data_IF_539356563312
#
_entry.id   IF_539356563312
#
_cell.length_a   1.000
_cell.length_b   1.000
_cell.length_c   1.000
_cell.angle_alpha   90.00
_cell.angle_beta   90.00
_cell.angle_gamma   90.00
#
_symmetry.space_group_name_H-M   'P 1'
#
loop_
_entity.id
_entity.type
_entity.pdbx_description
1 polymer ?
#
# COMPACT_ATOMS: atom_id res chain seq x y z
N UNK A 1 51.57 21.92 -0.83
CA UNK A 1 50.90 22.66 -2.09
C UNK A 1 50.24 21.92 -3.10
N UNK A 2 51.05 20.90 -3.54
CA UNK A 2 50.89 19.93 -4.52
C UNK A 2 49.73 19.07 -4.31
N UNK A 3 49.48 18.98 -3.31
CA UNK A 3 48.41 17.50 -3.20
C UNK A 3 47.06 18.44 -3.00
N UNK A 4 46.81 19.58 -2.79
CA UNK A 4 45.57 20.71 -2.66
C UNK A 4 45.14 20.40 -4.16
N UNK A 5 45.81 20.69 -5.01
CA UNK A 5 45.07 20.66 -6.76
C UNK A 5 45.06 19.49 -7.27
N UNK A 6 45.50 18.14 -6.65
CA UNK A 6 45.09 17.34 -7.41
C UNK A 6 43.81 17.00 -6.89
N UNK A 7 43.25 17.20 -5.50
CA UNK A 7 41.62 17.02 -5.41
C UNK A 7 40.93 17.81 -5.65
N UNK A 8 41.17 19.26 -6.33
CA UNK A 8 40.43 20.26 -7.18
C UNK A 8 40.23 19.18 -8.49
N UNK A 9 40.75 19.00 -9.26
CA UNK A 9 40.72 18.38 -10.42
C UNK A 9 40.02 16.92 -10.41
N UNK A 10 40.00 16.48 -9.53
CA UNK A 10 39.04 14.93 -9.18
C UNK A 10 37.46 15.43 -8.91
N UNK A 11 37.02 16.83 -8.56
CA UNK A 11 35.76 17.33 -7.93
C UNK A 11 35.34 18.21 -9.49
N UNK A 12 36.18 18.35 -10.25
CA UNK A 12 35.84 18.90 -11.69
C UNK A 12 35.52 17.75 -12.75
N UNK A 13 36.49 16.86 -12.43
CA UNK A 13 35.69 15.26 -13.32
C UNK A 13 34.70 14.98 -13.25
N UNK A 14 33.83 15.05 -11.91
CA UNK A 14 32.64 14.85 -10.77
C UNK A 14 31.53 15.58 -11.43
N UNK A 15 31.84 16.59 -12.08
CA UNK A 15 30.73 17.55 -12.46
C UNK A 15 30.21 17.85 -14.26
N UNK A 16 31.11 17.17 -15.08
CA UNK A 16 30.83 16.97 -16.25
C UNK A 16 29.99 15.80 -17.04
N UNK A 17 29.54 15.02 -16.14
CA UNK A 17 29.03 13.80 -16.73
C UNK A 17 27.36 13.55 -16.89
N UNK A 18 26.67 14.38 -16.60
CA UNK A 18 24.99 14.81 -16.94
C UNK A 18 24.70 13.83 -17.84
N UNK A 19 24.36 13.30 -18.24
CA UNK A 19 23.67 12.64 -19.79
C UNK A 19 22.09 12.79 -18.77
N UNK A 20 21.58 13.52 -19.68
CA UNK A 20 20.14 13.94 -19.73
C UNK A 20 19.57 13.00 -20.12
N UNK A 21 19.14 11.81 -19.56
CA UNK A 21 18.47 11.06 -19.73
C UNK A 21 17.17 11.39 -19.39
N UNK A 22 16.07 11.91 -20.33
CA UNK A 22 14.91 12.41 -20.41
C UNK A 22 14.17 10.67 -19.89
N UNK A 23 13.89 11.08 -18.51
CA UNK A 23 12.89 10.41 -17.84
C UNK A 23 11.59 11.13 -17.84
N UNK A 24 10.77 9.67 -18.71
CA UNK A 24 9.05 10.42 -18.49
C UNK A 24 8.69 11.29 -17.76
N UNK A 25 8.44 12.34 -18.27
CA UNK A 25 7.59 13.62 -17.08
C UNK A 25 6.79 12.57 -16.18
N UNK A 26 7.22 12.92 -14.94
CA UNK A 26 7.27 12.58 -13.78
C UNK A 26 5.82 13.24 -13.54
N UNK A 27 4.79 13.26 -13.74
CA UNK A 27 3.47 13.47 -13.09
C UNK A 27 3.19 13.63 -11.51
N UNK A 28 3.36 14.48 -11.12
CA UNK A 28 2.76 14.72 -9.60
C UNK A 28 1.78 14.26 -9.28
N UNK A 29 1.90 13.59 -8.09
CA UNK A 29 0.77 12.74 -7.44
C UNK A 29 0.02 13.52 -6.57
N UNK A 30 -1.64 12.93 -6.83
CA UNK A 30 -2.29 14.01 -5.70
C UNK A 30 -1.85 13.57 -3.98
N UNK A 31 -1.28 14.46 -3.57
CA UNK A 31 -0.92 14.79 -2.09
C UNK A 31 -2.24 14.89 -1.57
N UNK A 32 -2.35 13.63 -0.43
CA UNK A 32 -3.88 13.73 0.67
C UNK A 32 -2.70 13.82 1.54
N UNK A 33 -3.21 14.35 3.01
CA UNK A 33 -2.95 14.27 4.25
C UNK A 33 -3.94 13.03 4.76
N UNK A 34 -3.42 11.93 5.11
CA UNK A 34 -3.78 10.64 5.31
C UNK A 34 -3.65 10.87 6.87
N UNK A 35 -4.79 10.24 7.43
CA UNK A 35 -5.06 9.71 9.04
C UNK A 35 -3.75 9.44 9.46
N UNK A 36 -3.35 8.63 9.14
CA UNK A 36 -2.26 7.10 9.07
C UNK A 36 -0.73 8.18 9.10
N UNK A 37 -0.50 9.58 8.73
CA UNK A 37 0.72 10.06 8.29
C UNK A 37 0.88 10.42 9.24
N UNK A 38 2.68 10.77 9.99
CA UNK A 38 2.88 11.78 10.59
C UNK A 38 3.27 10.64 12.02
N UNK A 39 4.04 11.10 13.36
CA UNK A 39 4.72 10.15 13.87
C UNK A 39 3.48 9.41 14.99
N UNK A 40 2.15 10.16 15.13
CA UNK A 40 1.22 9.29 15.75
C UNK A 40 0.19 8.90 15.20
N UNK A 41 -0.12 8.93 13.49
CA UNK A 41 -0.99 8.96 12.81
C UNK A 41 -1.47 7.27 12.77
N UNK A 42 -2.87 7.13 12.90
CA UNK A 42 -3.57 6.25 12.57
C UNK A 42 -4.22 5.26 11.38
N UNK A 43 -5.05 4.63 11.27
CA UNK A 43 -6.12 4.31 10.38
C UNK A 43 -7.58 4.67 10.93
N UNK A 44 -8.23 5.33 9.99
CA UNK A 44 -9.73 5.78 9.95
C UNK A 44 -10.32 4.50 9.92
N UNK A 45 -11.11 3.70 11.00
CA UNK A 45 -11.35 2.45 11.22
C UNK A 45 -13.01 2.58 10.33
N UNK A 46 -13.68 3.50 9.76
CA UNK A 46 -15.18 3.69 9.14
C UNK A 46 -14.35 3.85 7.73
N UNK A 47 -13.07 4.25 7.33
CA UNK A 47 -12.72 4.29 5.90
C UNK A 47 -11.94 3.27 5.47
N UNK A 48 -11.74 2.38 6.58
CA UNK A 48 -11.15 0.81 6.67
C UNK A 48 -12.24 -0.17 6.61
N UNK A 49 -13.06 -0.44 6.95
CA UNK A 49 -14.41 -0.99 6.88
C UNK A 49 -14.87 -0.76 5.25
N UNK A 50 -15.49 0.42 5.15
CA UNK A 50 -15.19 0.75 3.61
C UNK A 50 -14.64 0.43 2.39
N UNK A 51 -13.38 0.60 2.97
CA UNK A 51 -12.46 0.47 1.92
C UNK A 51 -12.20 -1.32 1.55
N UNK A 52 -12.25 -2.16 2.97
CA UNK A 52 -12.59 -2.96 2.17
C UNK A 52 -13.73 -4.24 1.84
N UNK A 53 -15.13 -3.51 1.81
CA UNK A 53 -16.38 -3.44 1.01
C UNK A 53 -15.69 -2.37 -0.48
N UNK A 54 -15.03 -1.82 -0.82
CA UNK A 54 -14.70 -1.30 -2.05
C UNK A 54 -14.08 -2.64 -2.39
N UNK A 55 -12.67 -2.98 -2.17
CA UNK A 55 -12.31 -4.00 -2.70
C UNK A 55 -12.95 -5.51 -3.05
N UNK A 56 -13.85 -6.03 -1.60
CA UNK A 56 -14.46 -7.25 -1.92
C UNK A 56 -15.71 -6.93 -3.06
N UNK A 57 -16.29 -6.04 -2.87
CA UNK A 57 -17.45 -5.95 -4.08
C UNK A 57 -16.79 -5.62 -5.95
N UNK A 58 -15.50 -4.71 -5.79
CA UNK A 58 -15.43 -4.11 -6.86
C UNK A 58 -13.56 -4.55 -7.68
N UNK A 59 -12.76 -4.74 -6.49
CA UNK A 59 -11.59 -5.42 -6.93
C UNK A 59 -11.13 -6.91 -6.66
N UNK A 60 -11.61 -7.53 -5.66
CA UNK A 60 -11.79 -9.03 -5.72
C UNK A 60 -11.95 -9.89 -6.58
N UNK A 61 -12.55 -9.46 -7.50
CA UNK A 61 -12.75 -10.50 -9.14
C UNK A 61 -11.82 -9.88 -9.70
N UNK A 62 -10.69 -9.55 -9.56
CA UNK A 62 -9.67 -9.49 -10.58
C UNK A 62 -8.28 -9.45 -9.41
N UNK A 63 -8.35 -8.85 -8.53
CA UNK A 63 -7.22 -8.72 -7.67
C UNK A 63 -7.00 -9.53 -6.79
N UNK A 64 -5.47 -10.43 -6.58
CA UNK A 64 -5.64 -11.22 -5.19
C UNK A 64 -5.42 -10.84 -4.16
N UNK A 65 -5.32 -11.10 -2.73
CA UNK A 65 -4.71 -10.52 -2.07
C UNK A 65 -4.23 -11.85 -0.79
N UNK A 66 -3.42 -12.04 -1.00
CA UNK A 66 -2.93 -13.55 -0.73
C UNK A 66 -2.45 -13.95 0.88
N UNK A 67 -1.74 -12.60 1.23
CA UNK A 67 -1.08 -12.46 2.44
C UNK A 67 -2.08 -12.10 4.06
N UNK A 68 -2.97 -12.05 3.54
CA UNK A 68 -4.41 -11.66 4.40
C UNK A 68 -5.64 -12.97 4.81
N UNK A 69 -5.98 -12.92 5.79
CA UNK A 69 -7.11 -13.86 6.23
C UNK A 69 -7.99 -13.30 6.57
N UNK A 70 -9.51 -14.08 6.76
CA UNK A 70 -10.28 -13.18 7.63
C UNK A 70 -10.19 -13.04 8.72
N UNK A 71 -9.68 -13.42 9.68
CA UNK A 71 -9.11 -13.17 11.10
C UNK A 71 -8.65 -11.59 11.04
N UNK A 72 -8.10 -11.56 10.17
CA UNK A 72 -7.47 -9.89 10.34
C UNK A 72 -8.25 -9.19 10.40
N UNK A 73 -9.44 -9.14 9.30
CA UNK A 73 -10.45 -8.03 9.56
C UNK A 73 -10.96 -7.69 11.15
N UNK A 74 -10.66 -8.22 11.96
CA UNK A 74 -10.72 -8.10 13.33
C UNK A 74 -9.85 -7.85 14.26
N UNK A 75 -9.04 -7.75 13.42
CA UNK A 75 -7.54 -7.09 14.34
C UNK A 75 -7.51 -5.68 14.57
N UNK A 76 -7.19 -5.50 16.11
CA UNK A 76 -6.74 -4.56 16.63
C UNK A 76 -5.94 -3.49 15.53
N UNK A 77 -6.27 -2.58 15.02
CA UNK A 77 -5.43 -2.14 14.49
C UNK A 77 -5.39 -1.90 13.07
N UNK A 78 -6.62 -2.51 12.73
CA UNK A 78 -7.30 -2.86 11.01
C UNK A 78 -8.75 -2.17 11.37
N UNK A 79 -9.54 -2.96 10.45
CA UNK A 79 -10.77 -2.66 10.15
C UNK A 79 -11.84 -2.81 11.49
N UNK A 80 -11.49 -3.45 12.41
CA UNK A 80 -11.62 -3.99 13.51
C UNK A 80 -13.36 -4.17 13.63
N UNK A 81 -13.66 -5.12 12.73
CA UNK A 81 -14.70 -5.49 12.55
C UNK A 81 -15.14 -6.35 13.51
N UNK A 82 -16.32 -7.07 14.40
CA UNK A 82 -16.70 -7.98 15.04
C UNK A 82 -16.28 -9.12 14.73
N UNK A 83 -16.13 -10.00 15.79
CA UNK A 83 -15.68 -11.46 14.97
C UNK A 83 -16.87 -12.26 14.29
N UNK A 84 -18.16 -12.02 15.00
CA UNK A 84 -19.35 -12.46 14.13
C UNK A 84 -19.19 -11.77 12.66
N UNK A 85 -19.34 -10.35 12.71
CA UNK A 85 -19.05 -10.16 11.09
C UNK A 85 -17.41 -10.42 10.55
N UNK A 86 -16.97 -10.61 11.20
CA UNK A 86 -15.73 -11.01 10.30
C UNK A 86 -16.27 -12.64 9.71
N UNK A 87 -17.05 -13.54 10.71
CA UNK A 87 -17.23 -15.13 10.25
C UNK A 87 -18.43 -15.12 9.33
N UNK A 88 -19.50 -13.77 9.18
CA UNK A 88 -20.57 -13.88 8.40
C UNK A 88 -19.77 -13.04 6.62
N UNK A 89 -18.60 -12.73 7.19
CA UNK A 89 -18.38 -12.41 5.94
C UNK A 89 -17.37 -13.25 5.35
N UNK A 90 -16.71 -13.94 6.18
CA UNK A 90 -15.63 -15.35 5.77
C UNK A 90 -16.66 -16.13 4.86
N UNK A 91 -17.69 -16.31 5.45
CA UNK A 91 -18.90 -17.26 5.31
C UNK A 91 -19.69 -16.91 3.88
N UNK A 92 -19.42 -15.59 3.48
CA UNK A 92 -19.94 -15.34 2.25
C UNK A 92 -19.29 -16.04 0.87
N UNK A 93 -17.96 -16.49 1.01
CA UNK A 93 -17.30 -17.27 0.48
C UNK A 93 -17.50 -18.66 0.39
N UNK A 94 -17.62 -19.81 -0.95
CA UNK A 94 -17.24 -20.54 -0.94
C UNK A 94 -15.73 -20.90 -0.79
N UNK A 95 -15.34 -22.11 -0.03
CA UNK A 95 -13.79 -22.21 -0.32
C UNK A 95 -13.44 -23.64 -0.72
N UNK A 96 -12.88 -24.29 -1.71
CA UNK A 96 -12.10 -25.53 -1.76
C UNK A 96 -11.60 -25.71 -0.66
N UNK A 97 -11.73 -27.14 -0.02
CA UNK A 97 -11.01 -27.88 1.10
C UNK A 97 -10.67 -29.47 0.65
N UNK A 98 -10.18 -30.32 1.34
CA UNK A 98 -9.88 -31.38 1.36
C UNK A 98 -8.78 -32.16 1.31
N UNK A 99 -8.68 -33.34 1.13
CA UNK A 99 -9.35 -34.40 0.67
C UNK A 99 -9.91 -35.00 1.80
N UNK A 100 -11.56 -35.15 1.56
CA UNK A 100 -12.44 -35.83 2.89
C UNK A 100 -12.28 -37.32 2.90
N UNK A 101 -12.59 -38.61 3.68
CA UNK A 101 -12.82 -39.73 3.69
C UNK A 101 -12.37 -40.53 2.28
N UNK A 102 -12.85 -40.09 1.36
CA UNK A 102 -13.09 -40.33 -0.16
C UNK A 102 -11.92 -40.11 -1.10
N UNK A 103 -11.32 -39.40 -0.33
CA UNK A 103 -10.38 -38.73 -1.38
C UNK A 103 -10.68 -37.82 -2.12
N UNK A 104 -12.15 -37.43 -2.03
CA UNK A 104 -12.21 -36.17 -3.12
C UNK A 104 -12.17 -34.86 -2.11
N UNK A 105 -12.36 -33.72 -2.93
CA UNK A 105 -12.01 -31.99 -2.75
C UNK A 105 -13.51 -31.63 -2.68
N UNK A 106 -13.84 -30.97 -1.60
CA UNK A 106 -14.90 -30.68 -1.57
C UNK A 106 -15.09 -29.14 -1.30
N UNK A 107 -16.32 -28.78 -1.30
CA UNK A 107 -16.35 -27.10 -0.85
C UNK A 107 -17.32 -26.80 -0.03
N UNK A 108 -16.69 -25.27 0.78
CA UNK A 108 -17.16 -25.06 2.00
C UNK A 108 -17.48 -23.83 2.11
N UNK A 109 -18.28 -22.81 2.95
CA UNK A 109 -17.99 -21.72 3.26
C UNK A 109 -16.62 -21.60 4.38
N UNK A 110 -16.58 -20.04 4.07
CA UNK A 110 -15.04 -19.41 4.54
C UNK A 110 -15.48 -19.42 6.01
N UNK A 111 -13.92 -20.17 6.46
CA UNK A 111 -13.63 -19.58 8.03
C UNK A 111 -12.97 -18.55 8.50
N UNK A 112 -12.85 -17.69 9.20
CA UNK A 112 -11.95 -16.68 9.79
C UNK A 112 -10.49 -16.96 9.41
N UNK A 113 -9.91 -18.24 9.54
CA UNK A 113 -8.57 -18.81 9.06
C UNK A 113 -8.04 -19.00 7.79
N UNK A 114 -9.24 -18.78 7.02
CA UNK A 114 -8.88 -18.83 5.36
C UNK A 114 -7.96 -17.52 5.00
N UNK A 115 -7.19 -17.61 3.85
CA UNK A 115 -6.95 -16.43 3.06
C UNK A 115 -8.23 -15.80 2.60
N UNK A 116 -8.43 -15.02 1.80
CA UNK A 116 -9.31 -14.51 0.95
C UNK A 116 -9.00 -14.94 -0.25
N UNK A 117 -10.88 -15.04 -0.64
CA UNK A 117 -10.57 -15.83 -1.76
C UNK A 117 -10.09 -15.24 -3.17
N UNK A 118 -9.30 -15.85 -3.73
CA UNK A 118 -8.11 -15.66 -5.22
C UNK A 118 -9.27 -16.22 -6.37
N UNK A 119 -9.07 -14.78 -7.11
CA UNK A 119 -10.13 -15.10 -8.49
C UNK A 119 -9.64 -15.23 -9.73
N UNK A 120 -8.39 -15.97 -9.70
CA UNK A 120 -8.11 -16.92 -10.29
C UNK A 120 -7.09 -17.96 -9.58
N UNK A 121 -7.00 -19.28 -10.46
CA UNK A 121 -6.20 -20.64 -10.02
C UNK A 121 -4.70 -20.64 -9.80
N UNK A 122 -4.14 -19.59 -11.02
CA UNK A 122 -2.68 -19.12 -11.30
C UNK A 122 -2.49 -18.05 -12.13
N UNK A 123 -1.49 -17.29 -12.16
CA UNK A 123 -1.14 -16.15 -13.11
C UNK A 123 -1.87 -16.09 -14.54
N UNK A 124 -1.28 -17.52 -15.09
CA UNK A 124 -1.65 -18.02 -17.07
C UNK A 124 -3.29 -17.81 -16.87
N UNK A 125 -3.84 -17.97 -15.98
CA UNK A 125 -5.13 -17.87 -16.01
C UNK A 125 -5.65 -16.34 -15.76
N UNK A 126 -4.93 -15.51 -15.02
CA UNK A 126 -5.45 -14.47 -14.48
C UNK A 126 -4.83 -13.61 -15.95
N UNK A 127 -3.98 -14.07 -16.52
CA UNK A 127 -3.46 -13.16 -17.46
C UNK A 127 -4.21 -13.12 -19.31
N UNK A 128 -4.58 -14.32 -19.21
CA UNK A 128 -5.86 -14.87 -20.25
C UNK A 128 -7.19 -14.20 -20.12
N UNK A 129 -7.70 -13.95 -18.87
CA UNK A 129 -8.97 -13.42 -18.21
C UNK A 129 -9.10 -12.16 -18.90
N UNK A 130 -7.69 -11.31 -18.29
CA UNK A 130 -7.00 -9.85 -18.70
C UNK A 130 -6.35 -9.55 -19.70
N UNK A 131 -6.63 -10.01 -20.99
CA UNK A 131 -5.88 -9.50 -22.37
C UNK A 131 -4.37 -9.25 -22.22
N UNK A 132 -3.79 -10.51 -21.45
CA UNK A 132 -2.03 -10.89 -21.25
C UNK A 132 -1.64 -10.28 -20.35
N UNK A 133 -2.56 -9.23 -19.40
CA UNK A 133 -1.89 -8.31 -18.52
C UNK A 133 -2.33 -9.10 -17.22
N UNK A 134 -1.35 -9.63 -16.19
CA UNK A 134 -1.21 -9.65 -14.66
C UNK A 134 -2.13 -8.86 -13.76
N UNK A 135 -3.01 -8.64 -13.16
CA UNK A 135 -3.90 -7.99 -12.10
C UNK A 135 -2.93 -8.37 -10.85
N UNK A 136 -1.86 -7.24 -10.41
CA UNK A 136 -1.11 -7.62 -8.92
C UNK A 136 -2.13 -7.90 -8.01
N UNK A 137 -1.55 -8.89 -7.21
CA UNK A 137 -2.02 -8.95 -5.56
C UNK A 137 -1.42 -8.27 -4.99
N UNK A 138 -2.69 -7.05 -4.30
CA UNK A 138 -3.13 -6.13 -3.42
C UNK A 138 -2.75 -5.81 -1.72
N UNK A 139 -2.09 -7.44 -1.42
CA UNK A 139 -1.41 -7.56 -0.58
C UNK A 139 -0.35 -6.16 0.39
N UNK A 140 0.44 -6.21 -0.57
CA UNK A 140 1.52 -5.17 -0.41
C UNK A 140 1.83 -4.02 -1.62
N UNK A 141 0.83 -3.87 -2.12
CA UNK A 141 0.57 -3.07 -3.73
C UNK A 141 0.94 -0.98 -2.65
N UNK A 142 0.65 -0.80 -1.99
CA UNK A 142 0.74 0.67 -0.91
C UNK A 142 2.01 0.40 -1.04
N UNK A 143 3.17 -0.88 -0.66
CA UNK A 143 4.96 -0.15 -0.40
C UNK A 143 5.54 -0.85 -1.38
N UNK A 144 4.84 -1.58 -2.89
CA UNK A 144 5.54 -2.01 -3.58
C UNK A 144 5.62 -1.00 -4.95
N UNK A 145 4.87 0.46 -4.51
CA UNK A 145 4.69 1.63 -5.65
C UNK A 145 5.23 2.51 -5.26
N UNK A 146 6.07 2.98 -6.25
CA UNK A 146 7.05 4.76 -5.43
C UNK A 146 5.48 5.66 -5.22
N UNK A 147 5.49 6.69 -3.72
CA UNK A 147 4.47 7.25 -3.48
C UNK A 147 3.07 6.51 -2.98
N UNK A 148 3.04 5.36 -3.06
CA UNK A 148 2.47 4.38 -1.82
C UNK A 148 0.70 5.17 -1.88
N UNK A 149 0.08 5.05 -0.89
CA UNK A 149 -1.14 5.60 -0.95
C UNK A 149 -1.66 6.32 -1.69
N UNK A 150 -0.58 7.81 -2.26
CA UNK A 150 -0.74 8.71 -2.99
C UNK A 150 -0.87 8.10 -4.39
N UNK A 151 0.22 6.99 -4.97
CA UNK A 151 -0.18 6.65 -6.05
C UNK A 151 -1.02 5.99 -6.38
N UNK A 152 -1.83 5.11 -5.73
CA UNK A 152 -2.83 4.56 -5.74
C UNK A 152 -4.05 5.30 -5.79
N UNK A 153 -4.19 6.49 -4.86
CA UNK A 153 -5.38 7.11 -4.81
C UNK A 153 -5.49 7.88 -6.29
N UNK A 154 -4.05 8.18 -6.72
CA UNK A 154 -4.04 9.10 -7.70
C UNK A 154 -3.87 8.26 -9.04
N UNK A 155 -4.11 6.81 -9.32
CA UNK A 155 -4.20 6.04 -10.09
C UNK A 155 -5.64 5.67 -10.20
N UNK A 156 -6.09 5.69 -9.31
CA UNK A 156 -7.99 5.21 -9.46
C UNK A 156 -8.63 6.69 -9.87
N UNK A 157 -7.89 8.01 -9.89
CA UNK A 157 -8.74 9.08 -9.98
C UNK A 157 -7.97 9.62 -11.50
N UNK A 158 -6.96 8.66 -12.40
CA UNK A 158 -6.64 9.14 -13.38
C UNK A 158 -6.61 8.58 -14.88
N UNK A 159 -8.30 8.32 -14.78
CA UNK A 159 -8.61 7.80 -15.87
C UNK A 159 -9.44 9.14 -16.70
N UNK A 160 -8.88 9.65 -17.85
CA UNK A 160 -8.90 10.75 -18.53
C UNK A 160 -9.09 10.04 -20.41
N UNK A 161 -9.42 10.99 -21.28
CA UNK A 161 -9.25 10.53 -22.49
C UNK A 161 -8.07 10.98 -22.92
N UNK A 162 -7.67 10.34 -23.69
CA UNK A 162 -5.91 10.05 -24.26
C UNK A 162 -5.83 11.82 -24.96
N UNK A 163 -4.76 12.79 -24.81
CA UNK A 163 -4.57 13.43 -25.38
C UNK A 163 -4.31 13.42 -26.66
N UNK A 164 -4.19 14.63 -27.46
CA UNK A 164 -3.96 14.46 -29.25
C UNK A 164 -2.74 13.93 -29.32
N UNK A 165 -2.97 12.75 -30.55
CA UNK A 165 -1.21 12.27 -30.98
C UNK A 165 -1.28 10.67 -30.43
N UNK A 166 -1.65 10.66 -29.21
CA UNK A 166 -1.78 8.75 -28.44
C UNK A 166 -2.88 8.02 -29.42
N UNK A 167 -2.49 7.23 -29.73
CA UNK A 167 -3.13 6.41 -29.98
C UNK A 167 -3.22 5.04 -29.34
N UNK A 168 -4.57 4.44 -28.51
CA UNK A 168 -4.68 2.99 -28.03
C UNK A 168 -4.61 1.62 -28.39
N UNK A 169 -3.99 0.78 -28.08
CA UNK A 169 -4.16 -0.51 -28.29
C UNK A 169 -5.49 -0.86 -27.50
N UNK A 170 -6.19 -1.84 -28.59
CA UNK A 170 -7.72 -2.18 -28.38
C UNK A 170 -7.85 -2.89 -26.38
N UNK A 171 -8.00 -2.56 -25.58
CA UNK A 171 -8.80 -3.03 -24.71
C UNK A 171 -7.53 -2.17 -23.29
N UNK A 172 -6.49 -1.42 -23.99
CA UNK A 172 -5.57 0.00 -23.29
C UNK A 172 -6.28 1.09 -23.06
N UNK A 173 -5.90 1.39 -21.77
CA UNK A 173 -6.63 3.00 -21.45
C UNK A 173 -5.92 3.73 -21.00
N UNK A 174 -6.36 5.15 -21.19
CA UNK A 174 -5.38 6.22 -20.86
C UNK A 174 -5.30 6.50 -19.64
N UNK A 175 -4.18 6.42 -18.56
CA UNK A 175 -4.10 7.10 -17.23
C UNK A 175 -3.01 7.86 -16.91
N UNK A 176 -3.02 9.18 -16.66
CA UNK A 176 -2.35 9.78 -16.23
C UNK A 176 -1.22 9.73 -15.16
N UNK A 177 -1.70 8.82 -14.37
CA UNK A 177 -0.72 8.55 -13.38
C UNK A 177 0.38 6.75 -13.65
N UNK A 178 -0.72 6.52 -14.57
CA UNK A 178 -0.14 5.02 -14.73
C UNK A 178 1.59 5.40 -15.86
N UNK A 179 2.58 4.66 -15.32
CA UNK A 179 4.17 5.03 -15.90
C UNK A 179 3.75 4.51 -17.93
N UNK A 180 4.44 5.24 -18.50
CA UNK A 180 3.74 5.40 -19.83
C UNK A 180 2.20 5.84 -20.36
N UNK A 181 1.82 5.96 -19.59
CA UNK A 181 -0.13 6.68 -19.70
C UNK A 181 -0.70 5.73 -20.38
N UNK A 182 -0.62 4.20 -20.02
CA UNK A 182 -0.88 3.48 -20.67
C UNK A 182 -1.42 1.89 -19.46
N UNK A 183 -2.56 1.70 -19.43
CA UNK A 183 -2.96 0.48 -18.46
C UNK A 183 -3.91 -0.11 -19.08
N UNK A 184 -3.93 -1.56 -19.03
CA UNK A 184 -4.77 -2.71 -19.09
C UNK A 184 -5.93 -3.13 -18.47
N UNK A 185 -6.08 -1.72 -17.56
CA UNK A 185 -7.29 -2.43 -16.46
C UNK A 185 -8.02 -0.81 -16.86
N UNK A 186 -9.74 -1.31 -17.22
CA UNK A 186 -10.28 -0.06 -17.00
C UNK A 186 -10.90 0.68 -16.04
N UNK A 187 -11.11 1.85 -16.06
CA UNK A 187 -11.75 2.67 -14.93
C UNK A 187 -12.58 1.28 -14.18
N UNK A 188 -12.33 1.38 -12.88
CA UNK A 188 -12.80 0.33 -11.45
C UNK A 188 -13.81 0.90 -11.17
N UNK A 189 -14.17 2.02 -10.67
CA UNK A 189 -14.79 2.87 -10.09
C UNK A 189 -15.92 3.91 -10.78
N UNK A 190 -16.76 4.00 -10.78
CA UNK A 190 -17.71 5.12 -10.71
C UNK A 190 -18.84 5.78 -10.03
N UNK A 191 -19.22 6.41 -10.21
CA UNK A 191 -20.32 7.76 -8.95
C UNK A 191 -21.31 6.62 -8.46
N UNK A 192 -21.42 6.67 -7.29
CA UNK A 192 -22.35 5.63 -6.64
C UNK A 192 -22.39 3.90 -7.08
N UNK A 193 -21.42 3.31 -7.79
CA UNK A 193 -21.16 1.91 -7.80
C UNK A 193 -21.40 0.84 -6.67
N UNK A 194 -21.42 1.19 -5.46
CA UNK A 194 -21.74 0.98 -4.14
C UNK A 194 -22.57 1.70 -3.39
N UNK A 195 -23.32 1.08 -2.25
CA UNK A 195 -23.97 1.53 -1.17
C UNK A 195 -23.16 1.47 -0.10
N UNK A 196 -22.80 2.34 0.62
CA UNK A 196 -21.95 2.12 1.98
C UNK A 196 -23.15 1.88 3.21
N UNK A 197 -22.94 1.35 4.04
CA UNK A 197 -24.14 0.72 5.24
C UNK A 197 -23.84 1.68 6.11
N UNK A 198 -23.01 2.87 6.29
CA UNK A 198 -22.82 4.11 6.91
C UNK A 198 -23.78 5.26 6.62
N UNK A 199 -23.87 5.08 5.63
CA UNK A 199 -24.43 6.18 4.29
C UNK A 199 -23.36 7.46 4.23
N UNK A 200 -22.15 7.02 3.77
CA UNK A 200 -21.61 7.90 3.51
C UNK A 200 -21.80 7.70 1.64
N UNK A 201 -21.58 8.84 1.05
CA UNK A 201 -22.05 9.27 -0.33
C UNK A 201 -20.81 8.16 -0.87
N UNK A 202 -21.13 7.25 -2.07
CA UNK A 202 -20.17 6.75 -2.93
C UNK A 202 -19.62 7.35 -4.27
N UNK A 203 -18.72 8.41 -3.79
CA UNK A 203 -18.29 8.95 -5.14
C UNK A 203 -17.07 8.40 -5.47
N UNK A 204 -16.51 8.34 -6.60
CA UNK A 204 -15.52 7.86 -7.27
C UNK A 204 -13.73 8.15 -6.33
N UNK A 205 -13.92 9.54 -5.59
CA UNK A 205 -12.51 10.00 -4.81
C UNK A 205 -13.12 9.12 -3.54
N UNK A 206 -14.52 9.46 -2.41
CA UNK A 206 -14.41 8.75 -1.31
C UNK A 206 -14.12 7.33 -1.85
N UNK A 207 -14.63 6.68 -2.74
CA UNK A 207 -14.00 5.11 -2.88
C UNK A 207 -12.48 5.00 -2.92
N UNK A 208 -12.04 5.75 -3.76
CA UNK A 208 -10.37 5.65 -3.85
C UNK A 208 -9.92 6.05 -2.97
N UNK A 209 -10.55 7.14 -1.89
CA UNK A 209 -9.70 7.21 -0.63
C UNK A 209 -9.84 5.82 0.67
N UNK A 210 -11.39 5.40 0.35
CA UNK A 210 -11.06 4.49 0.99
C UNK A 210 -10.55 3.03 1.09
N UNK A 211 -10.38 2.75 -0.53
CA UNK A 211 -9.70 1.31 -0.83
C UNK A 211 -8.41 1.55 -0.52
N UNK A 212 -8.08 2.53 -1.25
CA UNK A 212 -6.28 3.44 -0.39
C UNK A 212 -5.89 2.99 0.84
N UNK A 213 -7.02 3.45 2.00
CA UNK A 213 -6.93 3.65 2.91
C UNK A 213 -6.67 2.01 3.22
N UNK A 214 -7.67 1.32 3.14
CA UNK A 214 -7.76 -0.11 2.94
C UNK A 214 -6.79 -0.92 2.85
N UNK A 215 -5.82 -0.24 1.42
CA UNK A 215 -4.79 -1.28 0.80
C UNK A 215 -3.54 -0.88 1.76
N UNK A 216 -3.48 0.39 2.00
CA UNK A 216 -2.17 0.96 3.19
C UNK A 216 -2.07 -0.12 4.51
N UNK A 217 -3.26 -0.30 4.70
CA UNK A 217 -3.65 -0.89 6.21
C UNK A 217 -2.86 -2.70 6.11
N UNK A 218 -3.77 -3.23 5.20
CA UNK A 218 -3.28 -4.70 3.86
C UNK A 218 -1.94 -4.74 4.11
N UNK A 219 -1.45 -3.56 3.69
CA UNK A 219 0.47 -3.09 3.31
C UNK A 219 1.66 -3.32 4.51
N UNK A 220 0.70 -2.48 5.58
CA UNK A 220 0.99 -2.37 6.75
C UNK A 220 0.10 -2.49 8.65
N UNK A 221 -0.04 -4.08 8.46
CA UNK A 221 -1.02 -3.75 9.44
C UNK A 221 -0.38 -3.75 10.86
N UNK A 222 1.01 -3.39 11.33
CA UNK A 222 1.30 -2.90 12.80
C UNK A 222 1.60 -1.63 12.09
N UNK A 223 1.06 -0.75 11.58
CA UNK A 223 1.66 0.97 11.85
C UNK A 223 1.72 1.50 12.75
N UNK A 224 0.23 1.57 13.88
CA UNK A 224 -0.12 1.69 14.65
C UNK A 224 0.62 1.90 16.08
N UNK A 225 0.93 0.40 15.74
CA UNK A 225 1.83 -0.30 16.75
C UNK A 225 3.29 0.02 16.89
N UNK A 226 3.50 0.09 15.10
CA UNK A 226 5.11 0.68 14.75
C UNK A 226 5.62 1.86 15.62
N UNK A 227 4.36 3.07 15.43
CA UNK A 227 4.65 4.10 15.69
C UNK A 227 4.27 4.44 17.37
N UNK A 228 2.93 3.68 18.11
CA UNK A 228 3.44 4.01 19.36
C UNK A 228 4.84 3.08 20.09
N UNK A 229 5.34 1.72 19.29
CA UNK A 229 6.86 1.86 20.19
C UNK A 229 7.63 2.78 19.56
N UNK A 230 7.71 3.30 18.48
CA UNK A 230 8.78 4.11 17.58
C UNK A 230 8.76 5.34 18.73
N UNK A 231 7.91 5.82 19.51
CA UNK A 231 7.71 6.30 19.91
C UNK A 231 7.82 7.08 21.69
N UNK A 232 8.10 5.16 21.72
CA UNK A 232 8.60 4.96 23.47
C UNK A 232 9.98 4.57 23.44
N UNK A 233 10.49 4.13 22.14
CA UNK A 233 11.98 3.83 21.87
C UNK A 233 12.81 4.98 21.60
N UNK A 234 12.23 5.94 21.36
CA UNK A 234 12.75 7.48 20.82
C UNK A 234 13.24 8.48 22.33
N UNK A 235 12.06 7.96 22.88
CA UNK A 235 12.15 8.66 24.38
C UNK A 235 13.13 7.86 25.46
N UNK A 236 13.46 6.65 25.52
CA UNK A 236 14.42 6.19 26.18
C UNK A 236 15.81 6.38 25.85
N UNK A 237 15.72 6.43 24.29
CA UNK A 237 16.97 6.58 23.42
C UNK A 237 17.40 7.85 23.93
N UNK A 238 16.72 8.84 24.04
CA UNK A 238 16.86 10.37 24.29
C UNK A 238 17.48 10.18 25.92
N UNK A 239 16.80 9.66 26.81
CA UNK A 239 17.28 9.16 28.51
C UNK A 239 18.56 8.80 28.62
N UNK A 240 18.61 7.61 27.89
CA UNK A 240 19.91 6.69 27.58
C UNK A 240 20.84 7.68 27.33
N UNK A 241 21.16 8.37 26.21
CA UNK A 241 21.57 9.10 25.51
C UNK A 241 22.38 10.07 26.98
N UNK A 242 21.30 11.19 26.89
CA UNK A 242 21.57 11.86 28.73
C UNK A 242 22.55 11.66 29.37
N UNK A 243 21.84 10.37 29.58
CA UNK A 243 22.83 9.39 30.65
C UNK A 243 24.08 8.73 30.49
N UNK A 244 24.23 8.38 29.14
CA UNK A 244 25.89 8.58 28.41
C UNK A 244 26.86 9.44 29.09
N UNK A 245 25.88 10.35 28.08
CA UNK A 245 26.71 11.76 27.95
C UNK A 245 27.66 11.90 29.27
N UNK A 246 26.65 12.64 30.48
CA UNK A 246 26.99 12.68 31.41
C UNK A 246 27.84 11.97 32.42
N UNK A 247 27.75 10.62 32.16
CA UNK A 247 28.77 9.50 32.48
C UNK A 247 30.20 9.63 31.90
N UNK A 248 29.95 9.86 30.31
CA UNK A 248 31.26 10.03 29.64
C UNK A 248 32.03 11.37 30.34
N UNK A 249 31.11 12.42 30.47
CA UNK A 249 31.89 13.75 30.69
C UNK A 249 32.91 13.78 32.18
N UNK A 250 31.87 12.43 33.11
CA UNK A 250 32.35 12.16 34.49
C UNK A 250 33.47 11.74 34.18
N UNK A 251 33.98 10.84 33.61
CA UNK A 251 35.36 9.61 33.49
C UNK A 251 36.29 10.87 32.94
N UNK A 252 35.50 10.88 31.99
CA UNK A 252 37.14 12.44 31.33
C UNK A 252 37.02 13.36 31.87
N UNK A 253 36.66 13.87 32.84
CA UNK A 253 36.92 15.16 33.70
C UNK A 253 38.24 14.69 33.80
N UNK A 254 38.71 13.45 34.22
CA UNK A 254 40.18 12.83 35.47
C UNK A 254 41.39 13.05 34.13
N UNK A 255 41.09 12.46 33.24
CA UNK A 255 42.55 12.93 31.72
C UNK A 255 42.61 14.21 31.21
N UNK A 256 41.18 15.37 31.50
CA UNK A 256 41.30 16.34 30.82
C UNK A 256 42.15 17.34 31.85
N UNK A 257 43.51 17.56 31.48
CA UNK A 257 44.04 18.83 32.66
C UNK A 257 43.73 19.62 32.20
N UNK A 258 42.88 20.76 33.01
CA UNK A 258 42.97 21.97 32.77
C UNK A 258 44.25 22.71 31.97
N UNK A 259 43.99 23.41 30.82
CA UNK A 259 44.79 24.09 30.38
C UNK A 259 44.35 25.59 29.52
#
# INVERSE_FOLDING_TARGET
MKKIISITYLIFLLLIGSYQVNAAEKTDLIKIDWSFNGLFGKFDRGSLQRGYQVYSEVCAACHSMKYLSYRNLSEKGGPEFSIEQAKAIAASFEITDGPNADGEMFTRPGKLSDKFYMPYENDKAAQAANGGAYPPDMSVLAKARGGGANYIYSLLLGYEDPPSGITLDDGVYYNKYMYGNQIKMSAPLSEGLIEYGDGTEASVEQMSKDVTTFLMWAAEPHLETRHRMGFKAIVYLIILTVLVYYSMKKIWSRIETEV
#
